data_IF_311724573476
#
_entry.id   IF_311724573476
#
_cell.length_a   1.000
_cell.length_b   1.000
_cell.length_c   1.000
_cell.angle_alpha   90.00
_cell.angle_beta   90.00
_cell.angle_gamma   90.00
#
_symmetry.space_group_name_H-M   'P 1'
#
loop_
_entity.id
_entity.type
_entity.pdbx_description
1 polymer ?
#
# COMPACT_ATOMS: atom_id res chain seq x y z
N UNK A 1 -4.10 10.31 14.10
CA UNK A 1 -5.44 10.25 14.56
C UNK A 1 -6.27 9.34 13.91
N UNK A 2 -6.07 8.10 14.15
CA UNK A 2 -6.98 7.25 13.91
C UNK A 2 -8.56 7.42 14.82
N UNK A 3 -7.79 7.80 15.67
CA UNK A 3 -9.08 7.44 17.07
C UNK A 3 -10.08 8.92 16.75
N UNK A 4 -9.32 10.03 15.56
CA UNK A 4 -10.31 11.10 15.11
C UNK A 4 -11.21 10.73 14.30
N UNK A 5 -10.86 9.68 13.78
CA UNK A 5 -11.87 8.38 12.50
C UNK A 5 -12.35 7.73 13.30
N UNK A 6 -12.71 7.83 14.65
CA UNK A 6 -13.48 6.19 14.88
C UNK A 6 -12.87 5.20 15.58
N UNK A 7 -11.37 5.35 15.56
CA UNK A 7 -10.75 3.77 15.50
C UNK A 7 -10.23 3.54 17.03
N UNK A 8 -10.71 2.76 17.49
CA UNK A 8 -9.73 2.53 19.19
C UNK A 8 -8.61 1.53 19.30
N UNK A 9 -7.25 2.85 19.63
CA UNK A 9 -5.97 2.38 19.19
C UNK A 9 -5.39 1.61 20.51
N UNK A 10 -4.58 0.74 19.44
CA UNK A 10 -3.83 0.11 20.62
C UNK A 10 -2.00 0.13 20.15
N UNK A 11 -1.65 1.39 20.74
CA UNK A 11 -0.17 1.42 20.07
C UNK A 11 1.18 1.27 20.95
N UNK A 12 2.46 0.41 20.74
CA UNK A 12 3.52 0.11 21.40
C UNK A 12 4.74 0.54 20.63
N UNK A 13 5.56 1.60 21.20
CA UNK A 13 6.87 2.05 20.62
C UNK A 13 7.95 1.06 21.75
N UNK A 14 9.11 0.69 20.58
CA UNK A 14 10.16 0.15 21.09
C UNK A 14 9.87 -0.99 21.96
N UNK A 15 8.74 -1.74 21.24
CA UNK A 15 8.34 -3.53 22.13
C UNK A 15 9.49 -4.28 21.47
N UNK A 16 10.05 -4.79 23.00
CA UNK A 16 10.16 -6.12 22.73
C UNK A 16 9.43 -7.73 22.62
N UNK A 17 9.67 -8.72 22.27
CA UNK A 17 9.20 -9.83 21.94
C UNK A 17 7.37 -10.08 22.71
N UNK A 18 7.87 -9.90 23.48
CA UNK A 18 6.79 -10.20 24.75
C UNK A 18 5.91 -9.26 24.82
N UNK A 19 6.23 -8.29 24.60
CA UNK A 19 5.12 -6.79 24.30
C UNK A 19 4.34 -6.88 23.45
N UNK A 20 5.40 -7.12 22.40
CA UNK A 20 4.23 -7.15 21.24
C UNK A 20 3.51 -8.10 20.86
N UNK A 21 4.13 -9.27 21.46
CA UNK A 21 2.94 -10.92 21.19
C UNK A 21 1.14 -10.23 22.64
N UNK A 22 1.68 -9.64 23.46
CA UNK A 22 0.51 -9.01 24.10
C UNK A 22 -0.34 -8.36 23.70
N UNK A 23 0.25 -6.92 22.92
CA UNK A 23 -0.09 -6.04 22.37
C UNK A 23 -1.14 -6.72 21.07
N UNK A 24 -0.68 -7.75 20.09
CA UNK A 24 -1.16 -8.20 19.58
C UNK A 24 -2.54 -8.86 19.98
N UNK A 25 -2.19 -9.84 20.66
CA UNK A 25 -2.97 -10.40 21.72
C UNK A 25 -4.67 -9.91 22.17
N UNK A 26 -3.94 -8.72 22.90
CA UNK A 26 -4.95 -7.76 23.30
C UNK A 26 -5.63 -7.38 22.23
N UNK A 27 -4.87 -6.66 20.76
CA UNK A 27 -6.51 -6.10 19.72
C UNK A 27 -6.78 -6.91 19.07
N UNK A 28 -6.19 -8.85 19.16
CA UNK A 28 -7.07 -9.51 18.41
C UNK A 28 -8.48 -10.12 19.23
N UNK A 29 -8.25 -10.00 20.38
CA UNK A 29 -9.34 -10.13 21.77
C UNK A 29 -10.46 -9.11 21.37
N UNK A 30 -10.10 -8.01 20.89
CA UNK A 30 -10.88 -6.86 21.02
C UNK A 30 -11.44 -6.33 19.15
N UNK A 31 -11.62 -7.74 18.35
CA UNK A 31 -11.71 -7.40 17.37
C UNK A 31 -13.37 -8.10 16.91
N UNK A 32 -13.71 -8.50 18.30
CA UNK A 32 -15.31 -9.28 18.75
C UNK A 32 -16.21 -7.91 18.20
N UNK A 33 -17.37 -8.16 16.98
CA UNK A 33 -18.50 -6.96 16.53
C UNK A 33 -18.08 -6.12 15.85
N UNK A 34 -16.35 -6.06 15.25
CA UNK A 34 -15.85 -5.09 14.78
C UNK A 34 -15.98 -5.29 13.24
N UNK A 35 -16.52 -3.97 12.17
CA UNK A 35 -16.70 -3.62 10.78
C UNK A 35 -15.08 -4.06 9.70
N UNK A 36 -14.13 -3.05 10.74
CA UNK A 36 -12.99 -3.16 10.29
C UNK A 36 -11.77 -3.02 11.79
N UNK A 37 -10.55 -4.05 10.88
CA UNK A 37 -9.56 -4.22 11.65
C UNK A 37 -8.20 -3.20 10.66
N UNK A 38 -7.70 -2.55 11.49
CA UNK A 38 -6.18 -2.05 10.84
C UNK A 38 -5.25 -2.45 11.88
N UNK A 39 -3.72 -3.09 11.01
CA UNK A 39 -2.87 -3.41 11.50
C UNK A 39 -2.04 -2.13 10.89
N UNK A 40 -1.26 -1.34 11.34
CA UNK A 40 0.48 -0.73 11.30
C UNK A 40 1.72 -1.25 11.75
N UNK A 41 2.45 -1.08 10.50
CA UNK A 41 3.56 -1.83 11.63
C UNK A 41 4.85 -0.75 10.70
N UNK A 42 5.63 -0.04 11.52
CA UNK A 42 6.75 0.35 11.05
C UNK A 42 8.36 0.24 11.59
N UNK A 43 9.41 -0.58 10.64
CA UNK A 43 9.95 -0.92 11.56
C UNK A 43 10.79 -2.01 10.86
N UNK A 44 11.88 -2.79 11.26
CA UNK A 44 12.86 -4.06 10.94
C UNK A 44 11.82 -5.24 10.87
N UNK A 45 11.90 -5.73 9.17
CA UNK A 45 11.59 -6.62 8.70
C UNK A 45 12.74 -7.38 8.10
N UNK A 46 12.29 -8.99 8.06
CA UNK A 46 13.45 -9.68 7.46
C UNK A 46 12.21 -10.93 6.94
N UNK A 47 13.01 -11.16 5.64
CA UNK A 47 12.28 -11.97 4.65
C UNK A 47 13.19 -13.49 4.83
N UNK A 48 12.46 -14.67 5.02
CA UNK A 48 13.71 -15.55 4.72
C UNK A 48 12.80 -16.98 4.30
N UNK A 49 13.04 -17.45 3.07
CA UNK A 49 12.50 -18.56 2.67
C UNK A 49 11.07 -18.73 2.24
N UNK A 50 10.66 -16.69 1.80
CA UNK A 50 9.25 -16.59 1.35
C UNK A 50 8.45 -16.42 2.31
N UNK A 51 8.94 -16.27 3.87
CA UNK A 51 7.88 -15.92 4.72
C UNK A 51 8.58 -14.93 5.49
N UNK A 52 7.84 -13.82 5.88
CA UNK A 52 7.72 -12.55 6.21
C UNK A 52 7.63 -12.39 8.12
N UNK A 53 9.09 -11.65 8.66
CA UNK A 53 9.57 -11.69 9.82
C UNK A 53 9.02 -10.34 10.41
N UNK A 54 8.63 -10.05 11.50
CA UNK A 54 8.99 -8.65 12.29
C UNK A 54 9.66 -8.86 12.93
N UNK A 55 10.30 -7.85 13.26
CA UNK A 55 11.37 -7.98 14.55
C UNK A 55 11.30 -7.04 15.76
N UNK A 56 11.32 -7.42 17.08
CA UNK A 56 10.96 -6.76 18.06
C UNK A 56 12.22 -5.62 18.27
N UNK A 57 11.99 -4.89 19.58
CA UNK A 57 14.06 -4.34 19.77
C UNK A 57 14.88 -5.15 20.47
N UNK A 58 14.33 -6.40 21.19
CA UNK A 58 14.94 -7.00 21.35
C UNK A 58 15.98 -8.52 20.82
N UNK A 59 15.32 -8.29 19.50
CA UNK A 59 16.00 -9.23 18.54
C UNK A 59 16.80 -9.88 18.33
N UNK A 60 17.32 -11.18 18.97
CA UNK A 60 19.04 -11.52 18.91
C UNK A 60 18.97 -12.61 17.41
N UNK A 61 19.11 -12.44 15.86
CA UNK A 61 18.95 -13.56 15.25
C UNK A 61 20.73 -14.19 14.96
N UNK A 62 21.50 -14.50 15.49
CA UNK A 62 22.27 -15.85 15.19
C UNK A 62 22.28 -16.63 13.95
N UNK A 63 20.62 -17.50 14.41
CA UNK A 63 20.96 -18.65 13.22
C UNK A 63 19.00 -18.46 12.39
N UNK A 64 19.15 -19.47 11.32
CA UNK A 64 17.58 -19.44 11.06
C UNK A 64 16.68 -19.86 12.21
N UNK A 65 17.09 -20.95 12.80
CA UNK A 65 16.56 -21.15 13.74
C UNK A 65 15.89 -20.38 15.22
N UNK A 66 16.25 -19.60 14.88
CA UNK A 66 16.18 -18.29 15.98
C UNK A 66 15.04 -17.30 15.69
N UNK A 67 14.43 -17.28 14.32
CA UNK A 67 13.44 -16.35 13.75
C UNK A 67 11.87 -16.65 14.78
N UNK A 68 11.87 -18.14 14.53
CA UNK A 68 10.96 -18.73 15.24
C UNK A 68 10.28 -18.27 16.86
N UNK A 69 12.14 -18.04 17.17
CA UNK A 69 11.43 -17.33 18.93
C UNK A 69 11.73 -16.23 19.29
N UNK A 70 12.61 -15.34 18.40
CA UNK A 70 12.85 -14.19 18.66
C UNK A 70 12.39 -12.97 17.31
N UNK A 71 11.39 -13.66 16.83
CA UNK A 71 11.06 -13.15 15.40
C UNK A 71 9.40 -13.37 15.56
N UNK A 72 8.67 -12.42 15.19
CA UNK A 72 7.15 -12.43 14.95
C UNK A 72 6.69 -12.94 13.35
N UNK A 73 6.40 -14.40 12.93
CA UNK A 73 5.40 -14.35 11.62
C UNK A 73 4.23 -13.40 11.34
N UNK A 74 4.62 -13.02 10.11
CA UNK A 74 3.53 -11.74 9.42
C UNK A 74 2.60 -13.16 9.05
N UNK A 75 2.56 -14.05 9.09
CA UNK A 75 1.49 -15.39 8.65
C UNK A 75 0.57 -15.25 9.88
N UNK A 76 1.30 -15.51 10.85
CA UNK A 76 0.66 -15.84 12.12
C UNK A 76 -0.58 -14.71 12.71
N UNK A 77 0.05 -13.28 12.20
CA UNK A 77 -0.70 -12.22 12.63
C UNK A 77 -2.10 -12.05 11.72
N UNK A 78 -1.82 -12.48 10.20
CA UNK A 78 -2.56 -12.47 9.49
C UNK A 78 -3.85 -13.79 9.57
N UNK A 79 -3.10 -14.78 10.08
CA UNK A 79 -4.49 -15.52 10.79
C UNK A 79 -5.21 -15.46 11.73
N UNK A 80 -4.53 -14.51 12.89
CA UNK A 80 -5.68 -13.66 13.88
C UNK A 80 -6.48 -12.76 13.16
N UNK A 81 -6.20 -12.04 12.20
CA UNK A 81 -7.31 -11.40 11.58
C UNK A 81 -7.94 -11.75 10.78
N UNK A 82 -7.67 -12.65 10.56
CA UNK A 82 -8.84 -13.57 9.08
C UNK A 82 -10.19 -13.84 9.39
N UNK A 83 -11.20 -13.50 9.04
CA UNK A 83 -12.49 -12.49 9.14
C UNK A 83 -13.04 -12.58 8.19
N UNK A 84 -14.07 -13.10 7.64
CA UNK A 84 -14.44 -12.66 5.94
C UNK A 84 -15.66 -11.62 6.36
N UNK A 85 -16.17 -11.42 7.69
CA UNK A 85 -17.46 -10.39 7.76
C UNK A 85 -16.74 -9.55 8.36
N UNK A 86 -15.52 -8.94 8.14
CA UNK A 86 -14.58 -7.73 8.93
C UNK A 86 -14.18 -7.33 7.82
N UNK A 87 -13.58 -6.01 7.14
CA UNK A 87 -12.62 -5.57 6.46
C UNK A 87 -11.14 -5.41 7.65
N UNK A 88 -9.91 -6.47 7.22
CA UNK A 88 -8.47 -6.62 7.57
C UNK A 88 -7.86 -6.32 7.19
N UNK A 89 -7.26 -4.70 7.76
CA UNK A 89 -6.56 -3.52 6.62
C UNK A 89 -5.28 -4.11 7.76
N UNK A 90 -3.64 -4.31 6.56
CA UNK A 90 -2.57 -4.65 6.99
C UNK A 90 -1.89 -3.74 6.25
N UNK A 91 -0.62 -2.96 6.78
CA UNK A 91 0.60 -2.04 6.59
C UNK A 91 1.23 -2.08 7.30
N UNK A 92 2.41 -2.67 6.20
CA UNK A 92 3.81 -2.68 6.79
C UNK A 92 4.90 -1.52 6.20
N UNK A 93 5.21 -0.62 6.90
CA UNK A 93 6.06 0.28 6.10
C UNK A 93 7.22 -0.22 7.10
N UNK A 94 7.80 -1.26 6.79
CA UNK A 94 9.23 -2.14 7.12
C UNK A 94 9.72 -3.40 5.97
N UNK A 95 11.18 -2.90 5.81
CA UNK A 95 11.70 -3.15 4.20
C UNK A 95 13.41 -2.30 4.81
N UNK A 96 13.26 -2.12 5.68
CA UNK A 96 14.82 -1.21 5.66
C UNK A 96 15.95 -1.92 5.44
N UNK A 97 16.84 -1.44 4.67
CA UNK A 97 18.41 -1.98 4.70
C UNK A 97 18.57 -2.45 6.05
N UNK A 98 18.13 -3.48 6.53
CA UNK A 98 18.08 -4.27 7.84
C UNK A 98 19.45 -4.50 8.54
N UNK A 99 20.68 -3.78 8.80
CA UNK A 99 21.57 -4.24 9.44
C UNK A 99 21.93 -5.82 10.05
N UNK A 100 20.57 -6.18 10.62
CA UNK A 100 20.48 -7.46 10.81
C UNK A 100 20.57 -8.65 10.22
N UNK A 101 20.44 -8.28 8.69
CA UNK A 101 19.99 -9.06 7.32
C UNK A 101 21.84 -9.54 7.09
N UNK A 102 22.73 -8.64 7.37
CA UNK A 102 23.70 -8.97 7.03
C UNK A 102 24.95 -9.98 7.50
N UNK A 103 24.37 -9.63 8.79
CA UNK A 103 24.95 -10.37 10.13
C UNK A 103 24.45 -11.89 9.51
N UNK A 104 23.05 -12.11 9.78
CA UNK A 104 22.38 -13.26 9.70
C UNK A 104 22.38 -14.09 8.61
N UNK A 105 22.45 -13.33 7.50
CA UNK A 105 22.73 -14.29 6.17
C UNK A 105 24.23 -14.95 5.86
N UNK A 106 25.35 -14.42 6.64
CA UNK A 106 26.33 -15.09 6.90
C UNK A 106 26.62 -16.07 7.03
N UNK A 107 25.33 -15.93 8.75
CA UNK A 107 25.59 -16.81 10.18
C UNK A 107 24.64 -17.97 9.72
N UNK A 108 23.42 -17.77 8.32
CA UNK A 108 22.36 -18.89 8.06
C UNK A 108 22.87 -19.51 6.76
N UNK A 109 23.79 -20.17 6.62
CA UNK A 109 24.27 -20.66 5.60
C UNK A 109 23.33 -21.92 4.97
N UNK A 110 22.15 -21.27 4.42
CA UNK A 110 21.57 -22.57 3.32
C UNK A 110 19.75 -21.47 3.88
N UNK A 111 19.79 -20.06 4.27
CA UNK A 111 18.46 -19.47 4.12
C UNK A 111 18.64 -18.54 3.11
N UNK A 112 17.24 -18.86 2.78
CA UNK A 112 17.20 -17.64 1.15
C UNK A 112 16.43 -16.07 2.32
N UNK A 113 17.57 -15.53 1.99
CA UNK A 113 17.45 -14.03 2.84
C UNK A 113 16.86 -13.06 1.85
N UNK A 114 15.62 -12.43 2.02
CA UNK A 114 15.46 -11.55 1.02
C UNK A 114 16.08 -9.93 1.12
N UNK A 115 16.05 -8.82 0.19
CA UNK A 115 16.47 -7.51 0.48
C UNK A 115 15.36 -6.86 0.85
N UNK A 116 13.86 -7.08 0.88
CA UNK A 116 12.92 -6.87 1.28
C UNK A 116 11.97 -8.00 1.54
N UNK A 117 10.93 -7.28 1.82
CA UNK A 117 9.46 -8.53 2.16
C UNK A 117 9.08 -9.06 0.75
N UNK A 118 8.53 -10.27 0.96
CA UNK A 118 8.00 -11.48 0.25
C UNK A 118 6.43 -11.12 0.20
N UNK A 119 6.25 -11.39 -1.20
CA UNK A 119 4.30 -10.77 -1.28
C UNK A 119 3.87 -11.92 -0.57
N UNK A 120 2.71 -10.88 -0.10
CA UNK A 120 1.71 -11.89 0.41
C UNK A 120 0.32 -11.89 0.28
N UNK A 121 0.00 -13.13 0.12
CA UNK A 121 -1.18 -12.76 -0.51
C UNK A 121 -2.70 -12.44 0.26
N UNK A 122 -3.66 -11.89 -0.03
CA UNK A 122 -4.40 -11.15 0.58
C UNK A 122 -5.61 -12.60 0.98
N UNK A 123 -5.62 -12.49 2.31
CA UNK A 123 -7.36 -13.32 2.35
C UNK A 123 -8.71 -12.90 2.25
N UNK A 124 -9.66 -13.92 2.64
CA UNK A 124 -10.66 -13.08 2.04
C UNK A 124 -11.49 -11.99 2.73
N UNK A 125 -11.33 -10.76 2.51
CA UNK A 125 -11.84 -9.71 3.30
C UNK A 125 -10.91 -9.06 3.82
N UNK A 126 -9.43 -9.23 3.40
CA UNK A 126 -8.30 -8.80 3.59
C UNK A 126 -7.74 -7.49 2.60
N UNK A 127 -7.03 -6.35 3.17
CA UNK A 127 -5.92 -5.97 2.36
C UNK A 127 -4.31 -5.71 3.17
N UNK A 128 -3.82 -5.85 1.92
CA UNK A 128 -2.16 -5.91 2.83
C UNK A 128 -1.59 -5.25 1.50
N UNK A 129 -0.79 -3.97 2.56
CA UNK A 129 0.29 -2.91 2.00
C UNK A 129 1.28 -2.85 2.29
N UNK A 130 1.95 -2.96 1.68
CA UNK A 130 3.24 -2.60 1.53
C UNK A 130 4.09 -1.24 1.11
N UNK A 131 5.01 -0.74 1.88
CA UNK A 131 5.67 0.88 1.55
C UNK A 131 6.51 0.73 0.34
N UNK A 132 6.58 -0.28 -0.31
CA UNK A 132 7.70 -0.35 -1.48
C UNK A 132 6.89 -1.88 -1.74
N UNK A 133 7.84 -2.11 -2.97
CA UNK A 133 7.40 -3.34 -4.11
C UNK A 133 7.87 -4.36 -3.43
N UNK A 134 7.59 -5.90 -3.50
CA UNK A 134 8.11 -6.97 -2.58
C UNK A 134 9.24 -7.23 -3.26
N UNK A 135 10.54 -7.42 -2.48
CA UNK A 135 11.69 -7.71 -2.56
C UNK A 135 13.11 -6.43 -2.83
N UNK A 136 11.92 -5.39 -2.60
CA UNK A 136 12.38 -3.83 -2.15
C UNK A 136 13.24 -3.16 -1.64
N UNK A 137 13.37 -2.25 -0.88
CA UNK A 137 13.51 -1.50 0.52
C UNK A 137 12.65 -0.51 0.10
N UNK A 138 12.28 0.01 1.42
CA UNK A 138 11.44 1.02 2.03
C UNK A 138 12.40 2.19 2.16
N UNK A 139 12.47 3.58 1.90
CA UNK A 139 13.05 4.65 2.32
C UNK A 139 12.93 4.82 3.60
N UNK A 140 13.79 5.40 4.17
CA UNK A 140 13.86 5.98 5.81
C UNK A 140 13.42 7.03 5.70
N UNK A 141 13.30 7.94 4.59
CA UNK A 141 12.70 9.60 4.52
C UNK A 141 13.73 10.23 5.22
N UNK A 142 13.72 11.75 4.31
CA UNK A 142 14.68 12.82 5.30
C UNK A 142 14.49 13.09 6.41
N UNK A 143 12.65 13.46 6.66
CA UNK A 143 12.12 13.81 7.66
C UNK A 143 11.82 13.32 9.09
N UNK A 144 10.91 13.88 9.48
CA UNK A 144 10.60 12.69 10.89
C UNK A 144 9.34 11.58 10.56
N UNK A 145 9.18 11.54 8.91
CA UNK A 145 8.54 9.99 8.91
C UNK A 145 8.77 9.40 7.53
N UNK A 146 8.78 8.16 7.32
CA UNK A 146 9.02 7.58 5.76
C UNK A 146 8.24 8.40 4.86
N UNK A 147 8.44 8.31 3.64
CA UNK A 147 7.82 9.09 2.17
C UNK A 147 6.69 8.32 2.85
N UNK A 148 5.82 6.62 2.90
CA UNK A 148 5.09 6.27 3.02
C UNK A 148 4.46 6.44 4.28
N UNK A 149 4.42 6.53 5.11
CA UNK A 149 4.19 6.94 6.19
C UNK A 149 3.61 8.68 6.16
N UNK A 150 4.42 9.35 5.28
CA UNK A 150 3.80 11.15 5.13
C UNK A 150 2.78 11.28 4.39
N UNK A 151 2.42 10.12 3.18
CA UNK A 151 1.58 10.07 2.58
C UNK A 151 0.34 9.91 2.50
N UNK A 152 0.32 8.19 3.70
CA UNK A 152 -0.75 7.44 4.40
C UNK A 152 -1.49 8.46 5.39
N UNK A 153 -0.47 9.46 6.30
CA UNK A 153 -1.00 11.24 7.05
C UNK A 153 -1.41 11.90 6.38
N UNK A 154 -1.64 12.17 5.61
CA UNK A 154 -2.12 12.87 4.51
C UNK A 154 -3.65 12.45 3.65
N UNK A 155 -3.26 11.44 3.51
CA UNK A 155 -4.74 11.06 3.15
C UNK A 155 -6.15 10.18 3.54
N UNK A 156 -5.26 9.20 4.96
CA UNK A 156 -6.27 9.27 5.47
C UNK A 156 -7.27 9.30 6.43
N UNK A 157 -7.47 10.95 6.45
CA UNK A 157 -8.40 11.55 6.97
C UNK A 157 -9.46 12.01 6.14
N UNK A 158 -9.21 11.70 4.55
CA UNK A 158 -10.13 12.50 3.62
C UNK A 158 -11.38 11.50 3.49
N UNK A 159 -12.60 12.52 3.54
CA UNK A 159 -13.59 12.04 3.71
C UNK A 159 -14.25 11.44 2.13
N UNK A 160 -15.06 10.04 2.61
CA UNK A 160 -15.50 9.57 0.82
C UNK A 160 -14.38 8.85 0.20
N UNK A 161 -13.01 8.85 0.47
CA UNK A 161 -12.29 8.14 -0.06
C UNK A 161 -12.22 6.80 -0.08
N UNK A 162 -12.22 5.77 -0.94
CA UNK A 162 -12.38 4.52 -0.88
C UNK A 162 -10.82 3.96 -0.70
N UNK A 163 -10.79 2.91 0.16
CA UNK A 163 -9.33 2.61 0.29
C UNK A 163 -8.44 2.37 -1.09
N UNK A 164 -8.74 1.51 -1.56
CA UNK A 164 -7.95 1.24 -2.76
C UNK A 164 -7.72 2.36 -3.68
N UNK A 165 -8.39 3.65 -3.95
CA UNK A 165 -8.20 4.61 -4.59
C UNK A 165 -7.27 5.26 -3.32
N UNK A 166 -7.23 5.39 -2.24
CA UNK A 166 -6.16 5.78 -1.07
C UNK A 166 -4.85 5.29 -1.44
N UNK A 167 -4.20 3.98 -1.13
CA UNK A 167 -3.37 3.38 -1.79
C UNK A 167 -2.91 3.96 -3.00
N UNK A 168 -4.06 4.41 -3.69
CA UNK A 168 -3.25 4.77 -5.64
C UNK A 168 -2.78 6.26 -5.24
N UNK A 169 -3.36 7.06 -4.05
CA UNK A 169 -3.00 8.38 -4.24
C UNK A 169 -1.41 7.83 -3.29
N UNK A 170 -1.21 7.50 -2.23
CA UNK A 170 -0.45 7.14 -1.56
C UNK A 170 0.80 6.97 -3.02
N UNK A 171 0.64 5.78 -3.28
CA UNK A 171 1.34 5.55 -4.38
C UNK A 171 2.19 6.18 -5.05
N UNK A 172 1.05 7.31 -5.72
CA UNK A 172 1.44 8.52 -6.38
C UNK A 172 2.46 9.35 -6.08
N UNK A 173 1.84 9.76 -4.79
CA UNK A 173 2.82 10.53 -3.94
C UNK A 173 4.03 10.43 -3.68
N UNK A 174 4.25 9.53 -2.79
CA UNK A 174 5.92 8.24 -2.72
C UNK A 174 6.44 8.07 -4.25
N UNK A 175 5.88 7.72 -5.02
CA UNK A 175 7.04 7.46 -6.09
C UNK A 175 7.54 8.95 -6.64
N UNK A 176 6.30 9.89 -6.81
CA UNK A 176 7.08 11.64 -7.01
C UNK A 176 7.61 12.19 -5.97
N UNK A 177 7.67 11.68 -4.66
CA UNK A 177 8.56 12.44 -3.90
C UNK A 177 10.29 11.59 -3.87
N UNK A 178 10.03 10.45 -4.12
CA UNK A 178 11.75 9.39 -3.99
C UNK A 178 11.66 9.36 -5.69
N UNK A 179 11.65 10.13 -6.20
CA UNK A 179 11.53 10.43 -7.94
C UNK A 179 11.51 9.04 -8.23
N UNK A 180 10.91 8.16 -8.17
CA UNK A 180 10.42 6.64 -9.07
C UNK A 180 11.17 5.77 -8.20
N UNK A 181 12.41 6.13 -7.16
CA UNK A 181 13.07 5.12 -6.38
C UNK A 181 12.22 3.95 -5.41
N UNK A 182 10.78 4.57 -5.36
CA UNK A 182 9.64 3.83 -4.28
C UNK A 182 8.90 3.25 -4.69
N UNK A 183 7.98 2.31 -4.72
CA UNK A 183 6.50 2.09 -5.90
C UNK A 183 5.67 0.97 -4.21
N UNK A 184 4.76 1.92 -3.39
CA UNK A 184 4.11 0.94 -2.63
C UNK A 184 3.28 0.29 -3.50
N UNK A 185 3.35 -1.24 -2.65
CA UNK A 185 2.42 -2.09 -3.63
C UNK A 185 1.42 -2.78 -2.47
N UNK A 186 0.36 -2.81 -3.40
CA UNK A 186 -1.18 -3.75 -2.63
C UNK A 186 -1.30 -4.82 -3.18
N UNK A 187 -1.94 -5.88 -2.40
CA UNK A 187 -2.51 -6.72 -2.48
C UNK A 187 -4.06 -6.97 -1.96
N UNK A 188 -4.98 -6.66 -2.33
CA UNK A 188 -6.59 -6.76 -1.77
C UNK A 188 -7.19 -7.57 -2.24
N UNK A 189 -7.98 -8.14 -1.38
CA UNK A 189 -9.56 -9.49 -1.76
C UNK A 189 -10.76 -9.12 -0.43
N UNK A 190 -10.76 -7.36 -0.28
CA UNK A 190 -11.61 -6.90 0.30
C UNK A 190 -13.16 -7.28 -0.46
N UNK A 191 -14.43 -7.70 -0.22
CA UNK A 191 -15.56 -7.94 -0.61
C UNK A 191 -16.46 -6.69 -1.31
N UNK A 192 -15.97 -6.07 -0.60
CA UNK A 192 -16.59 -4.34 -0.50
C UNK A 192 -15.89 -3.34 -0.52
N UNK A 193 -16.72 -2.15 -0.97
CA UNK A 193 -15.84 -0.56 -1.04
C UNK A 193 -15.57 -0.61 0.68
N UNK A 194 -14.12 -0.12 1.06
CA UNK A 194 -14.08 0.04 2.46
C UNK A 194 -13.79 1.80 2.55
N UNK A 195 -14.40 2.66 3.38
CA UNK A 195 -14.06 4.16 3.94
C UNK A 195 -13.89 3.89 4.89
N UNK A 196 -12.25 4.54 5.16
CA UNK A 196 -12.04 4.66 6.87
C UNK A 196 -12.78 6.29 6.80
N UNK A 197 -13.11 6.82 6.36
CA UNK A 197 -14.12 7.61 7.02
C UNK A 197 -15.13 8.15 5.83
N UNK A 198 -16.14 7.83 6.35
CA UNK A 198 -17.76 7.90 5.42
C UNK A 198 -17.28 9.14 4.71
N UNK A 199 -18.52 9.37 3.53
CA UNK A 199 -18.43 10.87 2.58
C UNK A 199 -19.00 11.34 3.23
N UNK A 200 -19.28 12.25 2.83
CA UNK A 200 -21.34 13.32 2.79
C UNK A 200 -21.65 12.40 1.23
N UNK A 201 -23.26 12.11 2.42
CA UNK A 201 -23.81 11.25 0.82
C UNK A 201 -23.88 11.93 0.01
N UNK A 202 -23.83 13.38 -0.46
CA UNK A 202 -23.96 13.97 -1.16
C UNK A 202 -23.16 14.36 -2.77
N UNK A 203 -22.17 13.41 -2.47
CA UNK A 203 -20.92 13.51 -3.51
C UNK A 203 -21.29 12.14 -4.37
N UNK A 204 -22.36 10.79 -4.18
CA UNK A 204 -22.05 9.87 -4.36
C UNK A 204 -22.92 9.72 -5.41
N UNK A 205 -23.91 10.61 -5.81
CA UNK A 205 -25.09 10.33 -6.86
C UNK A 205 -24.65 11.67 -8.10
N UNK A 206 -23.27 11.24 -8.60
CA UNK A 206 -23.08 11.90 -9.88
C UNK A 206 -23.27 10.47 -10.52
N UNK A 207 -24.36 10.07 -11.81
CA UNK A 207 -24.86 9.26 -12.37
C UNK A 207 -23.81 8.97 -13.33
N UNK A 208 -22.98 7.72 -12.86
CA UNK A 208 -22.13 7.77 -14.15
C UNK A 208 -22.65 7.78 -15.61
N UNK A 209 -21.37 8.77 -16.20
CA UNK A 209 -21.77 8.92 -17.46
C UNK A 209 -22.60 7.85 -18.62
N UNK A 210 -23.78 7.80 -18.76
CA UNK A 210 -24.58 6.86 -19.50
C UNK A 210 -23.78 6.98 -20.73
N UNK A 211 -22.64 5.81 -21.11
CA UNK A 211 -22.35 5.34 -22.08
C UNK A 211 -23.50 5.42 -23.39
N UNK A 212 -23.09 6.56 -24.29
CA UNK A 212 -24.36 6.52 -25.51
C UNK A 212 -24.39 5.44 -26.12
N UNK A 213 -25.29 4.57 -26.14
CA UNK A 213 -25.36 3.36 -27.11
C UNK A 213 -24.84 3.72 -28.19
N UNK A 214 -24.25 2.53 -29.05
CA UNK A 214 -23.32 3.30 -30.17
C UNK A 214 -24.54 3.45 -31.02
N UNK A 215 -24.62 4.63 -31.56
CA UNK A 215 -25.19 4.45 -32.93
C UNK A 215 -25.33 3.52 -34.10
N UNK A 216 -26.81 3.29 -34.61
CA UNK A 216 -26.93 1.92 -35.57
C UNK A 216 -25.65 2.34 -36.89
N UNK A 217 -25.04 1.32 -37.18
CA UNK A 217 -24.17 1.62 -38.09
C UNK A 217 -24.85 1.68 -39.49
N UNK A 218 -24.73 2.20 -40.78
CA UNK A 218 -25.44 2.45 -42.13
C UNK A 218 -25.29 1.43 -42.34
N UNK A 219 -26.38 0.81 -43.04
CA UNK A 219 -26.16 -0.39 -43.55
C UNK A 219 -26.04 -0.49 -45.10
N UNK A 220 -24.84 -1.07 -45.09
CA UNK A 220 -24.07 -1.34 -46.34
C UNK A 220 -24.68 -2.00 -47.53
N UNK A 221 -24.82 -0.54 -48.58
CA UNK A 221 -25.50 -1.18 -49.74
C UNK A 221 -24.70 -1.82 -50.42
N UNK A 222 -25.27 -3.24 -50.79
CA UNK A 222 -24.57 -4.34 -51.59
C UNK A 222 -24.60 -3.86 -53.18
N UNK A 223 -23.18 -3.31 -54.15
CA UNK A 223 -23.22 -3.61 -55.26
C UNK A 223 -23.21 -4.90 -55.83
N UNK A 224 -24.29 -4.74 -56.71
CA UNK A 224 -24.39 -6.23 -57.76
C UNK A 224 -23.58 -5.68 -59.13
N UNK A 225 -22.78 -6.91 -58.83
CA UNK A 225 -21.58 -6.87 -60.51
C UNK A 225 -20.93 -7.99 -60.37
N UNK A 226 -21.49 -8.55 -61.40
CA UNK A 226 -20.82 -9.96 -61.90
C UNK A 226 -19.29 -10.12 -61.90
N UNK A 227 -18.93 -11.51 -61.73
CA UNK A 227 -17.80 -12.54 -62.10
C UNK A 227 -16.96 -12.29 -63.45
N UNK A 228 -15.52 -12.07 -63.54
CA UNK A 228 -14.64 -12.11 -64.25
C UNK A 228 -13.37 -12.00 -64.24
N UNK A 229 -12.75 -13.12 -65.17
CA UNK A 229 -11.11 -13.52 -64.60
C UNK A 229 -9.49 -12.75 -64.32
N UNK A 230 -8.99 -13.72 -63.55
CA UNK A 230 -7.52 -13.31 -63.20
C UNK A 230 -6.59 -12.58 -64.24
N UNK A 231 -5.21 -12.57 -64.09
CA UNK A 231 -4.56 -12.17 -62.92
C UNK A 231 -3.14 -10.92 -63.11
N UNK A 232 -2.68 -10.58 -62.55
CA UNK A 232 -1.07 -10.61 -62.65
C UNK A 232 -0.15 -8.78 -61.65
N UNK A 233 0.25 -9.49 -61.05
CA UNK A 233 1.99 -8.76 -60.77
C UNK A 233 2.05 -7.15 -60.26
N UNK A 234 2.27 -6.69 -59.23
CA UNK A 234 3.65 -5.49 -59.23
C UNK A 234 3.44 -4.91 -57.84
N UNK A 235 4.77 -4.94 -56.99
CA UNK A 235 5.06 -3.70 -55.81
C UNK A 235 5.33 -2.42 -56.61
N UNK A 236 6.28 -1.43 -56.27
CA UNK A 236 6.24 -1.26 -54.67
C UNK A 236 5.83 0.47 -53.95
N UNK A 237 6.80 0.13 -52.58
CA UNK A 237 7.09 1.34 -51.54
C UNK A 237 6.64 3.03 -52.23
N UNK A 238 6.34 3.83 -51.12
CA UNK A 238 7.29 4.63 -50.15
C UNK A 238 6.73 5.43 -49.19
N UNK A 239 6.93 6.11 -47.81
CA UNK A 239 6.09 6.41 -46.86
C UNK A 239 5.90 7.94 -46.74
N UNK A 240 4.79 8.02 -45.67
CA UNK A 240 4.68 9.40 -45.36
C UNK A 240 5.32 9.32 -44.03
N UNK A 241 5.64 10.88 -43.40
CA UNK A 241 5.55 10.92 -42.09
C UNK A 241 4.27 11.66 -41.51
N UNK A 242 3.91 11.79 -39.75
CA UNK A 242 3.64 12.99 -39.55
C UNK A 242 4.62 12.89 -37.96
N UNK A 243 4.61 14.50 -38.06
CA UNK A 243 4.32 15.16 -36.48
C UNK A 243 2.92 16.20 -36.60
N UNK A 244 2.60 16.24 -35.69
CA UNK A 244 2.84 16.99 -34.38
C UNK A 244 2.65 17.11 -32.56
N UNK A 245 3.09 17.87 -32.22
CA UNK A 245 2.82 18.05 -30.84
C UNK A 245 1.81 19.34 -31.42
N UNK A 246 0.79 19.70 -30.00
CA UNK A 246 1.33 19.56 -28.46
C UNK A 246 0.79 19.78 -27.51
N UNK A 247 1.51 19.78 -26.14
CA UNK A 247 0.48 19.91 -24.68
C UNK A 247 -0.05 21.73 -24.69
N UNK A 248 -0.91 21.46 -23.57
CA UNK A 248 -1.48 22.22 -22.97
C UNK A 248 -1.77 22.19 -21.12
N UNK A 249 -0.29 23.23 -21.09
CA UNK A 249 -0.52 24.22 -19.62
C UNK A 249 -1.96 24.66 -19.10
N UNK A 250 -2.69 24.09 -18.52
CA UNK A 250 -3.63 25.33 -17.31
C UNK A 250 -3.11 25.22 -15.73
N UNK A 251 -2.61 26.75 -15.38
CA UNK A 251 -2.72 27.36 -14.19
C UNK A 251 -4.20 27.59 -13.80
N UNK A 252 -3.88 27.51 -12.17
CA UNK A 252 -4.87 27.76 -11.75
C UNK A 252 -4.14 28.50 -10.10
N UNK A 253 -4.37 29.72 -9.76
CA UNK A 253 -3.31 30.05 -8.54
C UNK A 253 -4.29 30.54 -7.61
N UNK A 254 -4.70 30.35 -6.63
CA UNK A 254 -5.51 30.77 -5.28
C UNK A 254 -4.29 31.42 -4.09
N UNK A 255 -4.33 32.28 -3.78
CA UNK A 255 -3.78 32.58 -2.57
C UNK A 255 -4.93 33.60 -1.84
N UNK A 256 -5.50 33.52 -0.47
CA UNK A 256 -4.39 33.49 0.93
C UNK A 256 -5.05 33.33 2.00
N UNK A 257 -4.76 32.98 2.80
CA UNK A 257 -5.35 33.29 4.62
C UNK A 257 -6.20 33.07 5.35
N UNK A 258 -5.50 32.19 6.46
CA UNK A 258 -6.24 32.38 7.92
C UNK A 258 -5.47 31.79 8.71
N UNK A 259 -4.75 32.09 10.03
CA UNK A 259 -3.75 31.85 10.77
C UNK A 259 -5.08 31.09 11.87
N UNK A 260 -4.55 30.18 12.52
CA UNK A 260 -5.14 29.70 13.88
C UNK A 260 -3.80 28.86 14.64
N UNK A 261 -3.53 29.70 15.41
CA UNK A 261 -2.55 28.60 16.80
C UNK A 261 -2.91 28.56 17.56
N UNK A 262 -2.39 27.06 18.35
CA UNK A 262 -3.51 26.07 19.28
C UNK A 262 -3.00 24.57 19.33
N UNK A 263 -1.69 24.69 19.90
CA UNK A 263 -1.22 23.90 20.42
C UNK A 263 -1.88 22.02 20.90
N UNK A 264 -1.77 20.97 20.00
CA UNK A 264 -1.06 19.98 20.72
C UNK A 264 -0.44 19.10 19.97
N UNK A 265 0.53 18.70 20.17
CA UNK A 265 1.79 18.02 19.59
C UNK A 265 1.29 16.41 19.41
N UNK A 266 1.16 16.16 17.54
CA UNK A 266 1.67 14.69 16.99
C UNK A 266 3.02 14.73 17.40
N UNK A 267 3.31 13.66 18.21
CA UNK A 267 4.36 13.22 18.26
C UNK A 267 4.95 12.21 17.46
N UNK A 268 5.42 11.84 16.53
CA UNK A 268 6.16 11.29 15.80
C UNK A 268 7.42 11.06 15.71
N UNK A 269 8.15 11.52 16.82
CA UNK A 269 9.60 11.40 17.00
C UNK A 269 10.29 9.85 16.31
N UNK A 270 10.58 9.75 15.18
CA UNK A 270 11.67 9.01 15.19
C UNK A 270 13.07 9.28 15.31
N UNK A 271 13.45 8.26 16.55
CA UNK A 271 14.64 8.10 17.13
C UNK A 271 15.39 7.88 16.22
N UNK A 272 16.65 8.91 16.22
CA UNK A 272 17.86 9.02 15.37
C UNK A 272 18.80 7.95 16.38
N UNK A 273 19.14 7.06 16.24
CA UNK A 273 19.75 5.67 16.54
C UNK A 273 18.67 4.94 17.39
N UNK A 274 18.49 3.55 17.00
CA UNK A 274 18.37 2.58 17.80
C UNK A 274 16.89 2.62 18.50
N UNK A 275 16.44 1.45 17.88
CA UNK A 275 14.65 0.90 18.46
C UNK A 275 13.70 1.26 16.96
N UNK A 276 12.97 -0.02 17.16
CA UNK A 276 11.82 0.15 16.17
C UNK A 276 10.68 0.21 16.89
N UNK A 277 9.75 0.65 16.47
CA UNK A 277 8.33 1.17 16.67
C UNK A 277 7.32 0.31 16.31
N UNK A 278 6.18 -0.38 16.89
CA UNK A 278 5.06 -0.79 16.72
C UNK A 278 3.96 0.17 16.65
N UNK A 279 2.85 0.00 15.58
CA UNK A 279 1.61 0.58 15.88
C UNK A 279 0.01 -0.27 15.40
N UNK A 280 -0.28 -1.05 16.09
CA UNK A 280 -1.61 -1.26 15.86
C UNK A 280 -2.93 -0.24 15.91
N UNK A 281 -3.80 -0.36 15.27
CA UNK A 281 -5.08 1.18 15.17
C UNK A 281 -6.40 0.55 15.34
N UNK A 282 -6.55 -0.17 16.03
CA UNK A 282 -8.06 -0.45 15.58
C UNK A 282 -8.95 1.37 15.68
#
# INVERSE_FOLDING_TARGET
>A
SLEAIGFRVFSGIDLDLDAMRDLIRSFARSLDDTEAALLFYAGHGLQVNGENYLLPVDAELAHESDLRFEAFAVSELMQQLEDPSRASIVILDACRNNPLSRSFRRASRGAEVGNGLARLSAGTGSLIAFATAPGDVALDGEEEHSPFTEALLRHVRTPGLEINQLMTRIRADVYARTDGDQLPWTNSALLGELYLVPGDATAAQQPAPSVPAPAPAPAATAPQGRIGERPVAAKPDTPVRDEPAPFTMVSCTARSGATWAGERFLTFRQCKDIGGSWRLLQ
#
